data_IF_278246284995
#
_entry.id   IF_278246284995
#
_cell.length_a   1.000
_cell.length_b   1.000
_cell.length_c   1.000
_cell.angle_alpha   90.00
_cell.angle_beta   90.00
_cell.angle_gamma   90.00
#
_symmetry.space_group_name_H-M   'P 1'
#
loop_
_entity.id
_entity.type
_entity.pdbx_description
1 polymer ?
#
# COMPACT_ATOMS: atom_id res chain seq x y z
N UNK A 1 12.34 -5.08 -17.42
CA UNK A 1 11.94 -3.97 -16.34
C UNK A 1 11.32 -5.21 -15.08
N UNK A 2 12.43 -5.43 -14.18
CA UNK A 2 12.33 -6.57 -13.55
C UNK A 2 12.31 -5.85 -11.24
N UNK A 3 11.28 -4.78 -11.61
CA UNK A 3 11.66 -4.27 -10.18
C UNK A 3 10.80 -4.73 -8.99
N UNK A 4 10.03 -5.96 -9.18
CA UNK A 4 9.07 -6.97 -8.25
C UNK A 4 9.34 -8.18 -8.92
N UNK A 5 10.25 -8.79 -10.29
CA UNK A 5 10.34 -9.81 -10.65
C UNK A 5 11.18 -10.96 -9.58
N UNK A 6 11.55 -10.17 -8.71
CA UNK A 6 12.75 -10.71 -7.58
C UNK A 6 12.00 -10.96 -6.42
N UNK A 7 11.20 -10.41 -6.32
CA UNK A 7 10.36 -10.18 -5.06
C UNK A 7 8.99 -10.07 -5.16
N UNK A 8 8.39 -11.44 -4.46
CA UNK A 8 7.09 -11.36 -4.59
C UNK A 8 6.78 -10.63 -3.21
N UNK A 9 5.27 -10.06 -3.84
CA UNK A 9 4.76 -9.88 -2.65
C UNK A 9 5.04 -10.64 -1.26
N UNK A 10 5.68 -9.86 -0.36
CA UNK A 10 5.44 -10.43 0.79
C UNK A 10 4.43 -11.30 1.32
N UNK A 11 4.59 -12.90 1.76
CA UNK A 11 3.30 -13.38 2.10
C UNK A 11 2.65 -12.33 3.37
N UNK A 12 1.66 -11.88 3.46
CA UNK A 12 0.29 -10.28 3.62
C UNK A 12 0.61 -11.51 5.21
N UNK A 13 0.40 -10.61 6.38
CA UNK A 13 0.37 -11.32 7.51
C UNK A 13 -1.94 -12.07 7.31
N UNK A 14 -1.87 -13.46 8.05
CA UNK A 14 -2.95 -14.29 8.08
C UNK A 14 -4.02 -13.33 8.33
N UNK A 15 -4.19 -12.33 9.26
CA UNK A 15 -4.92 -11.20 9.20
C UNK A 15 -5.88 -10.52 8.45
N UNK A 16 -5.14 -10.57 7.02
CA UNK A 16 -5.37 -9.91 6.04
C UNK A 16 -5.68 -11.27 4.76
N UNK A 17 -5.66 -12.26 5.12
CA UNK A 17 -6.18 -12.99 4.22
C UNK A 17 -7.67 -13.37 3.84
N UNK A 18 -8.45 -12.40 4.62
CA UNK A 18 -10.15 -12.63 4.72
C UNK A 18 -10.23 -11.56 3.36
N UNK A 19 -9.41 -10.30 3.74
CA UNK A 19 -9.51 -9.02 2.84
C UNK A 19 -8.95 -9.67 0.97
N UNK A 20 -8.00 -9.98 1.14
CA UNK A 20 -7.18 -10.05 -0.01
C UNK A 20 -7.74 -11.56 -0.76
N UNK A 21 -8.67 -12.35 -0.24
CA UNK A 21 -9.54 -13.58 -1.08
C UNK A 21 -10.76 -12.91 -0.85
N UNK A 22 -11.25 -11.64 -0.96
CA UNK A 22 -12.50 -10.86 -1.00
C UNK A 22 -13.37 -11.61 -0.02
N UNK A 23 -13.77 -12.22 1.48
CA UNK A 23 -14.38 -12.30 2.23
C UNK A 23 -15.47 -11.00 2.45
N UNK A 24 -16.69 -11.29 2.89
CA UNK A 24 -17.55 -10.47 3.40
C UNK A 24 -16.92 -10.01 4.50
N UNK A 25 -16.44 -9.08 4.63
CA UNK A 25 -16.10 -8.23 6.06
C UNK A 25 -17.02 -7.05 6.34
N UNK A 26 -17.34 -7.02 7.45
CA UNK A 26 -17.71 -5.71 7.49
C UNK A 26 -17.18 -4.36 7.48
N UNK A 27 -17.73 -2.98 7.20
CA UNK A 27 -17.09 -1.98 6.97
C UNK A 27 -15.89 -1.56 7.69
N UNK A 28 -16.01 -2.23 9.21
CA UNK A 28 -14.98 -1.75 10.17
C UNK A 28 -13.87 -2.66 9.94
N UNK A 29 -14.26 -3.67 9.85
CA UNK A 29 -13.11 -4.67 9.70
C UNK A 29 -12.46 -3.99 8.28
N UNK A 30 -12.69 -4.30 7.03
CA UNK A 30 -12.25 -3.71 6.11
C UNK A 30 -11.44 -2.47 6.11
N UNK A 31 -11.69 -1.59 6.87
CA UNK A 31 -10.94 -0.36 7.32
C UNK A 31 -10.14 -0.94 8.23
N UNK A 32 -10.25 -1.76 9.23
CA UNK A 32 -9.07 -2.18 9.66
C UNK A 32 -8.48 -2.70 9.08
N UNK A 33 -8.47 -3.57 8.03
CA UNK A 33 -7.42 -4.77 7.67
C UNK A 33 -6.77 -3.66 6.52
N UNK A 34 -7.73 -2.68 5.61
CA UNK A 34 -6.85 -2.14 4.86
C UNK A 34 -5.91 -1.00 5.10
N UNK A 35 -6.22 -0.58 6.29
CA UNK A 35 -5.20 0.29 6.87
C UNK A 35 -4.25 -0.64 7.46
N UNK A 36 -4.11 -1.86 7.65
CA UNK A 36 -3.09 -2.63 8.50
C UNK A 36 -2.20 -3.15 7.16
N UNK A 37 -3.12 -3.46 5.99
CA UNK A 37 -2.29 -3.89 4.53
C UNK A 37 -1.60 -2.70 4.23
N UNK A 38 -2.08 -1.44 4.28
CA UNK A 38 -1.31 -0.38 3.80
C UNK A 38 -0.05 -0.25 4.80
N UNK A 39 0.13 -0.68 6.08
CA UNK A 39 1.35 -0.41 6.83
C UNK A 39 1.98 -1.31 6.46
N UNK A 40 1.79 -2.78 6.21
CA UNK A 40 2.55 -3.81 5.63
C UNK A 40 3.45 -3.39 4.37
N UNK A 41 2.47 -2.84 3.58
CA UNK A 41 2.84 -2.75 2.21
C UNK A 41 4.23 -1.69 2.78
N UNK A 42 3.98 -0.52 3.20
CA UNK A 42 4.61 0.63 3.50
C UNK A 42 5.79 0.17 4.24
N UNK A 43 5.49 -0.93 5.01
CA UNK A 43 7.35 -1.65 6.19
C UNK A 43 8.05 -2.21 4.49
N UNK A 44 7.26 -2.83 4.19
CA UNK A 44 7.76 -3.86 3.00
C UNK A 44 8.48 -2.70 2.18
N UNK A 45 8.10 -1.82 1.03
CA UNK A 45 8.44 -0.79 0.69
C UNK A 45 9.82 0.19 1.17
N UNK A 46 9.54 0.18 2.63
CA UNK A 46 10.87 0.87 3.32
C UNK A 46 12.00 0.27 3.45
N UNK A 47 11.42 -1.63 4.11
CA UNK A 47 12.88 -2.90 4.15
C UNK A 47 13.64 -2.68 3.16
N UNK A 48 13.05 -3.21 2.09
CA UNK A 48 13.43 -3.32 0.94
C UNK A 48 14.47 -2.00 0.08
N UNK A 49 13.54 -0.89 0.59
CA UNK A 49 14.48 0.64 0.09
C UNK A 49 13.84 0.57 -1.49
N UNK A 50 12.21 0.05 -1.96
CA UNK A 50 12.02 -0.37 -3.39
C UNK A 50 11.94 1.03 -3.87
N UNK A 51 11.99 1.97 -3.31
CA UNK A 51 11.46 3.43 -3.24
C UNK A 51 12.07 4.47 -3.06
N UNK A 52 13.18 4.37 -2.61
CA UNK A 52 14.08 5.87 -1.49
C UNK A 52 14.24 6.15 -2.62
N UNK A 53 15.08 6.72 -3.93
CA UNK A 53 15.23 7.49 -4.98
C UNK A 53 14.86 7.09 -6.47
N UNK A 54 13.19 6.74 -6.53
CA UNK A 54 12.78 7.08 -7.99
C UNK A 54 12.00 8.59 -7.84
N UNK A 55 12.39 9.37 -8.94
CA UNK A 55 11.96 10.52 -9.34
C UNK A 55 10.56 10.93 -9.60
N UNK A 56 9.80 11.45 -8.98
CA UNK A 56 8.31 11.90 -9.40
C UNK A 56 7.86 10.67 -9.98
N UNK A 57 7.86 10.59 -11.33
CA UNK A 57 7.55 9.89 -12.25
C UNK A 57 7.58 8.13 -12.35
N UNK A 58 9.14 7.95 -12.09
CA UNK A 58 9.05 6.49 -11.47
C UNK A 58 8.88 5.68 -10.30
N UNK A 59 8.55 6.73 -9.29
CA UNK A 59 7.45 6.54 -8.32
C UNK A 59 6.17 6.22 -8.33
N UNK A 60 5.46 7.52 -9.48
CA UNK A 60 4.33 6.74 -9.54
C UNK A 60 3.93 5.36 -10.27
N UNK A 61 5.11 5.25 -11.24
CA UNK A 61 5.24 4.07 -12.53
C UNK A 61 4.91 2.61 -11.02
N UNK A 62 6.43 2.65 -9.92
CA UNK A 62 6.21 1.82 -9.18
C UNK A 62 5.29 1.50 -8.24
N UNK A 63 3.96 2.56 -7.75
CA UNK A 63 2.87 2.67 -7.25
C UNK A 63 1.81 2.00 -7.85
N UNK A 64 2.12 2.49 -8.89
CA UNK A 64 1.25 1.67 -10.20
C UNK A 64 1.41 -0.07 -10.28
N UNK A 65 2.77 -0.33 -10.67
CA UNK A 65 2.86 -1.90 -11.27
C UNK A 65 3.04 -2.20 -9.59
N UNK A 66 3.08 -1.82 -8.66
CA UNK A 66 2.45 -2.48 -7.33
C UNK A 66 1.01 -2.94 -7.48
N UNK A 67 0.03 -2.41 -7.54
CA UNK A 67 -0.99 -2.10 -7.76
C UNK A 67 -1.27 -3.13 -8.71
N UNK A 68 -0.67 -2.94 -10.37
CA UNK A 68 -1.13 -3.96 -10.74
C UNK A 68 -0.48 -5.72 -10.42
N UNK A 69 0.68 -5.72 -10.09
CA UNK A 69 0.87 -7.22 -8.97
C UNK A 69 -0.36 -7.69 -8.37
N UNK A 70 -0.52 -6.89 -7.16
CA UNK A 70 -1.70 -7.21 -6.29
C UNK A 70 -2.80 -7.18 -6.86
N UNK A 71 -3.21 -6.43 -7.64
CA UNK A 71 -4.70 -6.88 -8.47
C UNK A 71 -4.05 -8.66 -9.29
N UNK A 72 -3.65 -8.49 -9.80
CA UNK A 72 -2.84 -9.74 -10.57
C UNK A 72 -2.83 -11.27 -9.10
N UNK A 73 -2.26 -10.96 -8.33
CA UNK A 73 -2.16 -12.02 -7.64
C UNK A 73 -3.14 -12.25 -6.52
N UNK A 74 -4.22 -11.01 -6.32
CA UNK A 74 -5.29 -11.06 -5.53
C UNK A 74 -6.59 -10.42 -6.39
N UNK A 75 -7.09 -11.19 -7.27
CA UNK A 75 -8.26 -10.56 -7.43
C UNK A 75 -9.18 -10.22 -7.09
N UNK A 76 -9.78 -11.04 -6.12
CA UNK A 76 -10.73 -11.03 -4.74
C UNK A 76 -10.52 -9.66 -3.90
N UNK A 77 -9.27 -9.20 -4.48
CA UNK A 77 -9.21 -8.31 -2.79
C UNK A 77 -9.90 -7.08 -3.43
N UNK A 78 -10.22 -6.51 -2.29
CA UNK A 78 -11.51 -5.19 -2.69
C UNK A 78 -10.53 -3.92 -2.40
N UNK A 79 -9.77 -3.31 -2.64
CA UNK A 79 -9.52 -2.07 -2.74
C UNK A 79 -10.39 -1.13 -1.84
N UNK A 80 -11.78 -0.95 -2.07
CA UNK A 80 -12.56 -0.06 -1.02
C UNK A 80 -13.49 -1.10 -0.53
N UNK A 81 -14.52 -0.32 0.17
CA UNK A 81 -15.48 -0.99 1.08
C UNK A 81 -16.91 -0.62 0.02
N UNK A 82 -16.82 -0.52 -1.27
CA UNK A 82 -17.93 -0.39 -1.78
C UNK A 82 -18.48 -1.93 -2.36
N UNK A 83 -19.58 -2.47 -1.58
CA UNK A 83 -20.05 -4.09 -1.75
C UNK A 83 -20.30 -3.90 -3.25
N UNK A 84 -20.47 -5.35 -3.61
CA UNK A 84 -20.33 -5.94 -4.88
C UNK A 84 -20.84 -5.02 -5.97
N UNK A 85 -21.61 -3.81 -6.27
CA UNK A 85 -21.34 -3.29 -7.38
C UNK A 85 -20.98 -2.03 -7.84
N UNK A 86 -19.79 -2.21 -7.63
CA UNK A 86 -18.82 -1.12 -8.40
C UNK A 86 -18.61 -1.71 -9.33
N UNK A 87 -18.18 -0.72 -10.25
CA UNK A 87 -18.15 -0.75 -11.78
C UNK A 87 -16.84 -1.09 -11.70
N UNK A 88 -16.16 -0.97 -13.11
CA UNK A 88 -14.77 -1.48 -13.43
C UNK A 88 -14.00 0.13 -13.26
N UNK A 89 -14.38 1.48 -13.29
CA UNK A 89 -14.29 2.62 -13.44
C UNK A 89 -13.94 3.48 -11.60
N UNK A 90 -15.10 2.53 -10.81
CA UNK A 90 -14.86 2.60 -9.52
C UNK A 90 -13.99 1.73 -8.65
N UNK A 91 -13.65 0.39 -9.26
CA UNK A 91 -12.52 0.12 -8.96
C UNK A 91 -11.12 0.38 -9.05
N UNK A 92 -11.35 0.95 -10.73
CA UNK A 92 -9.93 1.68 -10.40
C UNK A 92 -9.69 2.49 -10.04
N UNK A 93 -10.58 3.68 -10.18
CA UNK A 93 -10.77 4.77 -9.28
C UNK A 93 -9.90 4.47 -7.37
N UNK A 94 -10.66 3.43 -6.72
CA UNK A 94 -11.11 2.66 -5.22
C UNK A 94 -9.24 2.35 -5.49
N UNK A 95 -8.69 2.03 -6.58
CA UNK A 95 -6.97 1.55 -6.59
C UNK A 95 -6.51 2.69 -6.35
N UNK A 96 -6.28 3.48 -7.00
CA UNK A 96 -6.02 4.85 -7.05
C UNK A 96 -5.97 5.65 -5.89
N UNK A 97 -7.17 5.89 -5.43
CA UNK A 97 -6.98 6.44 -4.09
C UNK A 97 -6.39 5.67 -3.04
N UNK A 98 -6.06 4.31 -2.80
CA UNK A 98 -5.90 3.40 -2.15
C UNK A 98 -4.12 3.31 -1.85
N UNK A 99 -3.49 3.61 -3.52
CA UNK A 99 -2.04 3.77 -3.80
C UNK A 99 -1.61 5.28 -3.22
N UNK A 100 -2.95 6.72 -3.22
CA UNK A 100 -2.47 7.50 -3.22
C UNK A 100 -2.23 7.62 -1.54
N UNK A 101 -3.52 7.22 -1.12
CA UNK A 101 -3.09 7.33 0.71
C UNK A 101 -1.98 6.50 1.41
N UNK A 102 -1.57 5.35 0.48
CA UNK A 102 -0.71 4.52 0.80
C UNK A 102 0.92 5.63 0.71
N UNK A 103 0.85 6.18 -0.61
CA UNK A 103 2.01 6.90 -0.78
C UNK A 103 2.08 8.20 -0.30
N UNK A 104 1.04 8.76 0.53
CA UNK A 104 1.02 10.11 1.71
C UNK A 104 0.63 9.16 2.87
N UNK A 105 0.85 8.01 3.35
CA UNK A 105 1.15 8.08 4.51
C UNK A 105 2.44 7.19 4.82
N UNK A 106 3.22 7.10 3.72
CA UNK A 106 4.49 6.42 3.41
C UNK A 106 5.39 7.97 3.64
N UNK A 107 4.98 9.51 2.88
CA UNK A 107 5.28 10.85 3.15
C UNK A 107 5.23 11.20 4.38
N UNK A 108 4.25 11.07 5.12
CA UNK A 108 4.08 11.45 6.83
C UNK A 108 5.07 10.60 7.61
N UNK A 109 5.16 9.40 7.36
CA UNK A 109 6.20 8.32 8.20
C UNK A 109 7.07 9.14 8.38
N UNK A 110 8.01 9.15 6.91
CA UNK A 110 9.27 9.56 6.44
C UNK A 110 9.51 11.15 6.92
N UNK A 111 8.32 12.00 6.98
CA UNK A 111 8.70 13.27 7.74
C UNK A 111 8.62 13.11 9.31
N UNK A 112 7.77 12.68 9.75
CA UNK A 112 8.17 12.37 11.30
C UNK A 112 9.29 11.57 11.57
N UNK A 113 9.33 10.31 10.96
CA UNK A 113 11.10 10.09 11.30
C UNK A 113 12.32 11.24 11.19
N UNK A 114 12.42 11.95 10.08
CA UNK A 114 13.02 12.99 10.20
C UNK A 114 13.11 14.23 11.14
N UNK A 115 11.60 14.45 11.47
CA UNK A 115 11.23 15.28 12.70
C UNK A 115 11.93 14.76 13.58
N UNK A 116 11.96 13.43 14.26
CA UNK A 116 12.51 12.72 15.27
C UNK A 116 13.70 13.01 15.49
N UNK A 117 14.59 12.84 14.23
CA UNK A 117 15.94 12.52 13.98
C UNK A 117 16.56 14.28 14.21
N UNK A 118 15.79 15.40 13.72
CA UNK A 118 16.23 16.60 14.09
C UNK A 118 15.73 16.96 15.16
N UNK A 119 15.02 16.46 16.08
CA UNK A 119 14.78 16.77 17.98
C UNK A 119 16.00 16.38 18.33
N UNK A 120 16.64 14.81 18.32
CA UNK A 120 17.49 14.85 19.18
C UNK A 120 19.28 14.57 18.18
N UNK A 121 18.82 15.48 17.32
CA UNK A 121 20.34 16.52 17.00
C UNK A 121 20.56 17.56 17.67
N UNK A 122 19.60 17.87 18.37
CA UNK A 122 20.00 19.43 18.54
C UNK A 122 21.22 19.35 19.91
N UNK A 123 22.17 20.10 19.74
CA UNK A 123 22.95 20.13 20.81
C UNK A 123 22.66 20.64 21.94
N UNK A 124 23.04 20.25 22.85
CA UNK A 124 22.55 20.87 24.37
C UNK A 124 23.42 21.29 24.83
#
# INVERSE_FOLDING_TARGET
DKWLQGHQLPHFSYELQPLLQGACLSREQHHRLGKQLRREIINFLNTHHLIKDASCGGRRWKYHYLGLTMSSQYPRFQWDFRGSRASYNEHMSAKAKFLSKLAEARRHQLARAKSRECQNNAPK
#
